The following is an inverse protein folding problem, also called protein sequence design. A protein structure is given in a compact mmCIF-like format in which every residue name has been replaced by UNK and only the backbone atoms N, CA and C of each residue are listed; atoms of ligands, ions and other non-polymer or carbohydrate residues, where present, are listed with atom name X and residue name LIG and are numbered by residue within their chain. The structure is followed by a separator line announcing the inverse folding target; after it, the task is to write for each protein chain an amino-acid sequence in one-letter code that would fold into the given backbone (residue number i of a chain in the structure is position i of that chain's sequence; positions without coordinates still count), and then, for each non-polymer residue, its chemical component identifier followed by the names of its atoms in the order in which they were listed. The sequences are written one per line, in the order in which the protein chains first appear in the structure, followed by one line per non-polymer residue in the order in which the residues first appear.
data_IF_830552976859
#
_entry.id   IF_830552976859
#
_cell.length_a   1.000
_cell.length_b   1.000
_cell.length_c   1.000
_cell.angle_alpha   90.00
_cell.angle_beta   90.00
_cell.angle_gamma   90.00
#
_symmetry.space_group_name_H-M   'P 1'
#
loop_
_entity.id
_entity.type
_entity.pdbx_description
1 polymer ?
#
# COMPACT_ATOMS: atom_id res chain seq x y z
N UNK A 1 -14.55 -14.15 -5.50
CA UNK A 1 -13.55 -13.21 -5.38
C UNK A 1 -12.38 -13.79 -6.59
N UNK A 2 -12.39 -12.60 -7.09
CA UNK A 2 -11.37 -13.66 -8.75
C UNK A 2 -9.68 -13.06 -7.84
N UNK A 3 -8.95 -13.93 -7.97
CA UNK A 3 -7.80 -13.98 -8.11
C UNK A 3 -7.01 -12.55 -7.95
N UNK A 4 -7.16 -11.69 -9.01
CA UNK A 4 -6.65 -10.58 -9.24
C UNK A 4 -6.87 -9.32 -8.59
N UNK A 5 -8.36 -9.57 -7.74
CA UNK A 5 -8.43 -8.95 -6.30
C UNK A 5 -7.82 -9.22 -5.35
N UNK A 6 -7.75 -10.71 -4.59
CA UNK A 6 -6.38 -11.06 -3.81
C UNK A 6 -5.49 -10.31 -3.96
N UNK A 7 -4.50 -10.27 -5.07
CA UNK A 7 -3.29 -9.97 -5.04
C UNK A 7 -3.83 -8.43 -5.08
N UNK A 8 -4.19 -7.31 -5.43
CA UNK A 8 -4.34 -6.24 -5.34
C UNK A 8 -4.87 -5.74 -3.50
N UNK A 9 -5.60 -6.41 -2.95
CA UNK A 9 -5.55 -6.13 -1.69
C UNK A 9 -4.49 -6.60 -0.42
N UNK A 10 -3.44 -7.87 -1.31
CA UNK A 10 -2.51 -8.19 -0.56
C UNK A 10 -1.41 -7.38 -0.53
N UNK A 11 -1.64 -6.38 -1.64
CA UNK A 11 0.16 -5.53 -1.83
C UNK A 11 -0.82 -4.15 -1.29
N UNK A 12 -1.72 -3.73 -0.86
CA UNK A 12 -2.38 -2.62 -0.42
C UNK A 12 -1.78 -3.38 1.16
N UNK A 13 -2.42 -4.01 1.64
CA UNK A 13 -2.44 -4.33 3.62
C UNK A 13 -0.50 -4.47 3.31
N UNK A 14 0.00 -5.04 2.26
CA UNK A 14 1.85 -4.79 2.81
C UNK A 14 2.24 -3.55 2.93
N UNK A 15 1.68 -2.69 1.92
CA UNK A 15 2.11 -1.01 2.11
C UNK A 15 1.14 -0.31 3.10
N UNK A 16 0.28 -0.35 3.84
CA UNK A 16 -0.44 -0.16 4.84
C UNK A 16 0.39 -0.68 6.04
N UNK A 17 1.44 -1.66 6.40
CA UNK A 17 2.39 -2.59 7.41
C UNK A 17 3.50 -1.67 6.67
N UNK A 18 4.02 -1.55 5.71
CA UNK A 18 5.11 -0.90 5.70
C UNK A 18 5.02 0.14 6.21
N UNK A 19 3.89 1.17 5.66
CA UNK A 19 3.66 2.89 6.26
C UNK A 19 3.57 2.86 7.68
N UNK A 20 2.97 1.52 8.42
CA UNK A 20 2.85 1.09 10.41
C UNK A 20 4.08 1.40 10.59
N UNK A 21 5.04 0.56 9.47
CA UNK A 21 6.31 0.74 10.33
C UNK A 21 7.26 1.64 10.25
N UNK A 22 7.24 2.83 9.48
CA UNK A 22 7.66 4.08 9.31
C UNK A 22 7.13 4.84 10.46
N UNK A 23 6.12 4.69 10.76
CA UNK A 23 5.28 5.54 11.74
C UNK A 23 5.92 5.05 13.24
N UNK A 24 5.89 4.01 13.25
CA UNK A 24 6.55 4.05 14.71
C UNK A 24 7.56 4.22 14.78
N UNK A 25 8.93 3.33 14.05
CA UNK A 25 10.22 3.95 13.65
C UNK A 25 10.06 5.71 14.00
N UNK A 26 9.27 6.22 13.44
CA UNK A 26 9.55 7.80 13.38
C UNK A 26 9.10 8.36 15.10
N UNK A 27 8.40 7.72 15.54
CA UNK A 27 7.37 7.89 16.92
C UNK A 27 8.44 7.60 17.64
N UNK A 28 9.00 6.04 17.54
CA UNK A 28 10.65 6.31 18.80
C UNK A 28 11.76 6.88 18.49
N UNK A 29 11.90 7.63 17.43
CA UNK A 29 13.20 8.50 17.12
C UNK A 29 12.84 9.60 17.34
N UNK A 30 11.71 9.99 18.02
CA UNK A 30 11.50 11.56 18.23
C UNK A 30 12.11 12.90 17.65
N UNK A 31 12.16 12.84 15.96
CA UNK A 31 12.09 13.34 15.10
C UNK A 31 11.08 14.62 15.27
N UNK A 32 10.91 15.71 15.46
CA UNK A 32 10.14 16.55 16.07
C UNK A 32 9.96 17.19 14.36
N UNK A 33 9.52 16.54 13.31
CA UNK A 33 9.21 17.46 11.76
C UNK A 33 7.86 16.58 11.29
N UNK A 34 6.95 17.04 11.24
CA UNK A 34 6.06 17.06 10.51
C UNK A 34 4.78 15.90 9.44
N UNK A 35 5.63 14.84 10.86
CA UNK A 35 4.99 13.42 10.44
C UNK A 35 3.34 12.62 10.42
N UNK A 36 2.58 13.80 10.66
CA UNK A 36 0.87 14.22 11.04
C UNK A 36 0.91 13.32 9.28
N UNK A 37 0.88 14.29 7.88
CA UNK A 37 0.86 13.77 6.85
C UNK A 37 1.26 12.10 6.30
N UNK A 38 2.31 10.92 6.68
CA UNK A 38 2.41 9.81 6.48
C UNK A 38 1.04 9.38 7.60
N UNK A 39 0.86 9.90 8.62
CA UNK A 39 0.07 9.02 9.47
C UNK A 39 -1.85 9.06 8.41
N UNK A 40 -2.03 10.22 8.23
CA UNK A 40 -3.38 10.75 7.73
C UNK A 40 -3.27 9.97 6.41
N UNK A 41 -2.15 9.76 5.83
CA UNK A 41 -2.20 9.19 4.36
C UNK A 41 -2.76 7.94 4.84
N UNK A 42 -1.90 6.85 6.21
CA UNK A 42 -2.03 5.52 6.14
C UNK A 42 -3.93 5.48 6.98
N UNK A 43 -4.21 5.97 7.19
CA UNK A 43 -5.66 6.21 7.57
C UNK A 43 -6.30 6.44 6.52
N UNK A 44 -6.35 7.09 5.16
CA UNK A 44 -6.83 7.09 4.17
C UNK A 44 -6.70 6.07 2.90
N UNK A 45 -5.74 5.62 2.82
CA UNK A 45 -5.40 4.16 2.20
C UNK A 45 -5.82 3.09 2.96
N UNK A 46 -6.18 2.90 4.28
CA UNK A 46 -7.06 1.74 5.19
C UNK A 46 -8.58 2.02 4.71
N UNK A 47 -8.98 3.11 4.79
CA UNK A 47 -10.63 3.31 4.70
C UNK A 47 -10.86 3.21 3.18
N UNK A 48 -9.72 3.41 2.10
CA UNK A 48 -10.03 2.66 0.70
C UNK A 48 -9.94 1.18 0.58
N UNK A 49 -9.20 0.73 1.27
CA UNK A 49 -9.20 -0.69 1.25
C UNK A 49 -10.29 -1.20 1.77
N UNK A 50 -10.89 -0.64 3.01
CA UNK A 50 -12.04 -1.15 3.48
C UNK A 50 -13.42 -0.88 2.56
N UNK A 51 -13.62 0.32 1.74
CA UNK A 51 -14.54 1.15 1.40
C UNK A 51 -14.25 0.07 -0.16
N UNK A 52 -13.27 -0.69 -0.85
CA UNK A 52 -12.30 -1.25 -1.58
C UNK A 52 -13.39 -2.66 -1.38
N UNK A 53 -13.15 -3.31 -0.50
CA UNK A 53 -13.70 -4.59 0.15
C UNK A 53 -14.94 -4.58 0.29
N UNK A 54 -15.59 -3.47 0.97
CA UNK A 54 -17.27 -3.42 1.46
C UNK A 54 -18.06 -3.35 -0.32
N UNK A 55 -17.79 -2.69 -1.40
CA UNK A 55 -18.44 -2.50 -2.54
C UNK A 55 -18.33 -3.88 -3.25
N UNK A 56 -17.24 -4.22 -2.98
CA UNK A 56 -16.48 -6.45 -3.72
C UNK A 56 -17.68 -7.13 -3.29
N UNK A 57 -18.05 -7.10 -1.68
CA UNK A 57 -18.97 -7.88 -1.01
C UNK A 57 -20.01 -7.36 -1.23
N UNK A 58 -20.69 -6.45 -1.38
CA UNK A 58 -21.97 -5.58 -1.68
C UNK A 58 -22.59 -6.14 -3.42
N UNK A 59 -21.82 -6.93 -3.87
CA UNK A 59 -22.13 -7.18 -5.50
C UNK A 59 -21.25 -6.29 -6.63
N UNK A 60 -20.86 -5.22 -5.88
CA UNK A 60 -19.78 -4.59 -7.35
C UNK A 60 -18.97 -4.52 -7.45
N UNK A 61 -18.86 -6.44 -7.58
CA UNK A 61 -17.04 -6.67 -7.90
C UNK A 61 -16.34 -6.60 -9.03
N UNK A 62 -16.86 -5.50 -9.88
CA UNK A 62 -15.66 -4.95 -11.05
C UNK A 62 -15.59 -3.23 -10.43
N UNK A 63 -16.42 -2.89 -9.84
CA UNK A 63 -16.06 -1.35 -9.48
C UNK A 63 -14.90 -1.50 -8.17
N UNK A 64 -15.54 -2.71 -7.15
CA UNK A 64 -14.57 -2.59 -5.65
C UNK A 64 -12.97 -3.33 -6.58
N UNK A 65 -12.97 -4.14 -7.52
CA UNK A 65 -11.93 -4.71 -7.82
C UNK A 65 -10.97 -3.46 -8.91
N UNK A 66 -11.60 -2.70 -9.50
CA UNK A 66 -10.72 -1.45 -10.08
C UNK A 66 -10.19 -0.80 -8.93
N UNK A 67 -10.79 -0.26 -7.85
CA UNK A 67 -10.42 0.65 -6.63
C UNK A 67 -9.38 -0.09 -5.97
N UNK A 68 -9.42 -1.39 -5.76
CA UNK A 68 -8.28 -1.74 -5.47
C UNK A 68 -7.00 -1.97 -6.10
N UNK A 69 -7.18 -1.66 -7.57
CA UNK A 69 -5.71 -2.16 -8.47
C UNK A 69 -5.28 -0.22 -8.54
N UNK A 70 -6.42 1.09 -8.31
CA UNK A 70 -5.70 1.99 -8.14
C UNK A 70 -4.43 2.47 -7.59
N UNK A 71 -4.29 2.10 -5.98
CA UNK A 71 -3.43 2.20 -5.63
C UNK A 71 -2.54 0.87 -5.54
N UNK A 72 -2.64 -0.22 -5.95
CA UNK A 72 -1.87 -1.79 -5.66
C UNK A 72 -0.78 -1.40 -7.30
N UNK A 73 -1.27 -0.60 -8.43
CA UNK A 73 -0.70 -0.75 -9.41
C UNK A 73 0.57 -0.03 -9.23
N UNK A 74 0.87 0.97 -8.49
CA UNK A 74 2.11 2.26 -8.37
C UNK A 74 2.72 1.40 -7.38
N UNK A 75 2.20 1.05 -6.12
CA UNK A 75 2.80 0.01 -5.09
C UNK A 75 3.57 -1.03 -5.77
N UNK A 76 3.13 -1.88 -6.27
CA UNK A 76 3.72 -3.10 -7.60
C UNK A 76 4.83 -2.40 -8.01
N UNK A 77 4.52 -1.66 -9.16
CA UNK A 77 5.25 -0.89 -10.10
C UNK A 77 6.45 -0.65 -9.35
N UNK A 78 6.46 0.33 -8.18
CA UNK A 78 7.91 0.57 -6.87
C UNK A 78 8.46 0.05 -6.65
N UNK A 79 7.38 -1.43 -6.10
CA UNK A 79 8.32 -2.70 -5.66
C UNK A 79 9.44 -3.25 -7.14
N UNK A 80 8.68 -3.42 -8.02
CA UNK A 80 9.27 -3.96 -9.46
C UNK A 80 10.38 -3.34 -10.01
N UNK A 81 10.59 -2.04 -9.59
CA UNK A 81 11.57 -0.91 -10.10
C UNK A 81 12.68 -1.27 -8.93
N UNK A 82 12.37 -1.09 -7.53
CA UNK A 82 13.81 -1.39 -7.01
C UNK A 82 14.12 -2.49 -6.68
N UNK A 83 13.52 -3.85 -7.44
CA UNK A 83 13.78 -5.24 -7.35
C UNK A 83 14.93 -5.48 -8.34
N UNK A 84 14.60 -4.47 -9.81
CA UNK A 84 15.23 -4.54 -10.96
C UNK A 84 16.96 -3.52 -10.41
N UNK A 85 16.84 -2.72 -9.70
CA UNK A 85 17.66 -2.13 -9.10
C UNK A 85 18.74 -2.83 -8.67
N UNK A 86 18.12 -3.49 -7.50
CA UNK A 86 18.97 -4.46 -6.61
C UNK A 86 19.26 -5.63 -7.86
N UNK A 87 18.79 -6.04 -8.71
CA UNK A 87 19.60 -7.23 -9.38
C UNK A 87 20.64 -6.64 -10.40
N UNK A 88 19.68 -5.77 -11.19
CA UNK A 88 21.13 -5.23 -12.13
C UNK A 88 22.02 -4.51 -11.73
N UNK A 89 22.35 -3.80 -9.94
CA UNK A 89 23.05 -3.06 -9.50
C UNK A 89 23.11 -3.48 -8.25
N UNK A 90 23.88 -4.75 -7.76
CA UNK A 90 23.90 -5.15 -6.20
C UNK A 90 24.69 -4.55 -5.72
N UNK A 91 25.49 -3.72 -6.22
CA UNK A 91 26.60 -3.02 -5.70
C UNK A 91 26.13 -1.22 -5.47
N UNK A 92 25.08 -1.03 -5.29
CA UNK A 92 24.40 0.28 -4.65
C UNK A 92 24.62 0.74 -2.62
N UNK A 93 25.81 0.36 -2.32
CA UNK A 93 26.45 0.69 -1.10
C UNK A 93 26.65 2.62 -1.08
#
# INVERSE_FOLDING_TARGET
MTLAFKIALAADIIAILVAWYFLYKDYTSSSSSSNGSLGMVTIGFIAWVCLSYFLYSSGHTKIGAIMAWIPAIPIIGYGVMILMFLIFKPDMR
#
